data_IF_666500439232
#
_entry.id   IF_666500439232
#
_cell.length_a   1.000
_cell.length_b   1.000
_cell.length_c   1.000
_cell.angle_alpha   90.00
_cell.angle_beta   90.00
_cell.angle_gamma   90.00
#
_symmetry.space_group_name_H-M   'P 1'
#
loop_
_entity.id
_entity.type
_entity.pdbx_description
1 polymer ?
#
# COMPACT_ATOMS: atom_id res chain seq x y z
N UNK A 1 -20.32 -23.51 25.69
CA UNK A 1 -19.37 -24.30 25.08
C UNK A 1 -19.64 -23.76 23.35
N UNK A 2 -18.82 -22.83 23.57
CA UNK A 2 -19.03 -21.59 22.35
C UNK A 2 -17.74 -21.97 21.17
N UNK A 3 -17.40 -22.63 20.22
CA UNK A 3 -16.82 -22.56 19.43
C UNK A 3 -16.64 -21.53 18.60
N UNK A 4 -15.67 -20.70 19.06
CA UNK A 4 -15.76 -19.50 17.99
C UNK A 4 -14.88 -19.84 16.55
N UNK A 5 -16.06 -20.15 15.51
CA UNK A 5 -14.93 -20.75 14.58
C UNK A 5 -14.35 -19.58 14.31
N UNK A 6 -12.96 -20.46 14.11
CA UNK A 6 -11.75 -19.79 13.55
C UNK A 6 -12.64 -19.53 11.80
N UNK A 7 -12.30 -18.28 11.54
CA UNK A 7 -12.92 -17.41 10.16
C UNK A 7 -11.77 -18.01 9.54
N UNK A 8 -11.85 -18.70 8.38
CA UNK A 8 -10.88 -18.96 7.09
C UNK A 8 -10.26 -18.00 7.15
N UNK A 9 -8.71 -18.22 6.90
CA UNK A 9 -8.12 -17.24 5.98
C UNK A 9 -7.94 -17.11 4.95
N UNK A 10 -8.82 -15.98 4.14
CA UNK A 10 -8.73 -15.98 2.99
C UNK A 10 -7.64 -15.88 2.00
N UNK A 11 -7.01 -16.74 0.79
CA UNK A 11 -5.85 -16.24 0.33
C UNK A 11 -6.11 -14.63 -0.05
N UNK A 12 -5.06 -14.49 0.76
CA UNK A 12 -4.47 -12.71 1.01
C UNK A 12 -3.72 -12.30 -0.92
N UNK A 13 -4.77 -12.42 -1.71
CA UNK A 13 -4.55 -12.02 -2.61
C UNK A 13 -3.44 -10.89 -2.75
N UNK A 14 -1.92 -11.22 -3.35
CA UNK A 14 -1.25 -10.33 -3.94
C UNK A 14 -1.71 -8.92 -3.54
N UNK A 15 -1.49 -7.56 -3.16
CA UNK A 15 -1.36 -6.52 -3.40
C UNK A 15 -1.72 -6.33 -5.09
N UNK A 16 -2.48 -5.56 -5.49
CA UNK A 16 -1.67 -4.74 -6.88
C UNK A 16 -0.71 -4.10 -7.17
N UNK A 17 0.36 -4.56 -8.09
CA UNK A 17 1.77 -3.55 -7.94
C UNK A 17 1.04 -2.18 -8.15
N UNK A 18 2.29 -1.17 -8.10
CA UNK A 18 1.44 0.20 -7.78
C UNK A 18 1.42 0.55 -9.54
N UNK A 19 -0.02 1.65 -9.98
CA UNK A 19 -0.22 1.67 -10.88
C UNK A 19 0.31 2.90 -11.24
N UNK A 20 1.21 2.64 -12.52
CA UNK A 20 2.20 3.34 -13.00
C UNK A 20 1.83 4.00 -13.80
N UNK A 21 0.43 3.68 -15.04
CA UNK A 21 0.22 3.92 -15.98
C UNK A 21 -0.72 5.37 -15.52
N UNK A 22 -1.66 4.96 -14.48
CA UNK A 22 -2.32 6.22 -13.70
C UNK A 22 -1.94 7.19 -12.99
N UNK A 23 -0.51 7.06 -12.80
CA UNK A 23 0.08 7.75 -12.06
C UNK A 23 1.19 9.04 -13.42
N UNK A 24 1.30 8.32 -13.96
CA UNK A 24 1.96 9.06 -15.14
C UNK A 24 1.35 9.98 -15.86
N UNK A 25 -0.04 9.37 -16.12
CA UNK A 25 -1.15 9.88 -16.84
C UNK A 25 -1.91 11.06 -16.26
N UNK A 26 -1.78 10.70 -14.65
CA UNK A 26 -2.10 11.88 -14.24
C UNK A 26 -0.95 13.18 -14.11
N UNK A 27 0.30 12.80 -13.81
CA UNK A 27 1.66 13.47 -13.81
C UNK A 27 2.03 14.35 -15.20
N UNK A 28 1.24 13.67 -16.22
CA UNK A 28 1.79 15.08 -17.36
C UNK A 28 0.68 14.99 -17.96
N UNK A 29 -0.69 14.56 -17.79
CA UNK A 29 -1.60 14.68 -18.77
C UNK A 29 -2.40 16.19 -17.63
N UNK A 30 -2.89 15.70 -16.09
CA UNK A 30 -3.71 16.38 -15.56
C UNK A 30 -2.59 17.64 -15.15
N UNK A 31 -1.53 17.32 -14.20
CA UNK A 31 -0.56 18.00 -13.24
C UNK A 31 0.17 19.00 -14.36
N UNK A 32 -0.10 18.65 -16.34
CA UNK A 32 0.86 18.84 -16.79
C UNK A 32 2.60 19.06 -16.51
N UNK A 33 3.01 17.99 -15.50
CA UNK A 33 4.42 18.16 -15.33
C UNK A 33 5.12 17.73 -16.41
N UNK A 34 6.98 18.27 -16.77
CA UNK A 34 8.01 17.64 -17.39
C UNK A 34 8.13 16.17 -16.43
N UNK A 35 8.82 15.70 -17.71
CA UNK A 35 9.26 14.41 -16.56
C UNK A 35 10.11 14.61 -15.80
N UNK A 36 11.38 15.95 -15.68
CA UNK A 36 11.84 15.76 -14.53
C UNK A 36 11.14 16.32 -13.29
N UNK A 37 10.30 17.21 -13.23
CA UNK A 37 9.61 17.50 -12.44
C UNK A 37 8.30 16.60 -12.07
N UNK A 38 8.15 15.46 -12.58
CA UNK A 38 7.21 14.42 -12.36
C UNK A 38 8.28 13.31 -11.57
N UNK A 39 9.51 13.44 -11.70
CA UNK A 39 10.55 12.61 -11.21
C UNK A 39 11.14 12.66 -9.74
N UNK A 40 11.04 14.23 -9.78
CA UNK A 40 11.05 14.96 -8.83
C UNK A 40 10.23 14.70 -7.27
N UNK A 41 9.04 14.62 -7.81
CA UNK A 41 8.00 14.31 -6.49
C UNK A 41 8.05 12.94 -5.86
N UNK A 42 8.68 13.59 -4.71
CA UNK A 42 7.98 12.01 -3.32
C UNK A 42 6.43 11.32 -3.93
N UNK A 43 6.65 10.34 -3.20
CA UNK A 43 5.05 9.75 -2.95
C UNK A 43 3.86 10.45 -2.48
N UNK A 44 4.29 11.22 -1.46
CA UNK A 44 3.75 11.61 -0.45
C UNK A 44 3.22 13.12 -1.23
N UNK A 45 3.51 13.68 -2.50
CA UNK A 45 3.63 14.55 -2.44
C UNK A 45 2.37 14.62 -3.69
N UNK A 46 2.71 13.38 -4.62
CA UNK A 46 1.95 12.82 -5.36
C UNK A 46 0.36 12.56 -4.89
N UNK A 47 0.25 11.88 -3.81
CA UNK A 47 -0.99 11.86 -3.18
C UNK A 47 -1.28 13.09 -3.21
N UNK A 48 -0.59 13.80 -2.24
CA UNK A 48 -1.42 15.47 -2.18
C UNK A 48 -2.06 16.14 -3.11
N UNK A 49 -1.17 15.99 -4.08
CA UNK A 49 -1.23 16.39 -5.92
C UNK A 49 -2.94 15.71 -6.38
N UNK A 50 -3.14 14.36 -5.71
CA UNK A 50 -4.32 13.79 -6.33
C UNK A 50 -5.37 13.99 -5.48
N UNK A 51 -5.15 13.85 -4.00
CA UNK A 51 -6.19 14.64 -3.26
C UNK A 51 -6.85 15.86 -3.61
N UNK A 52 -5.19 17.21 -3.95
CA UNK A 52 -6.39 18.65 -4.17
C UNK A 52 -7.10 18.05 -5.61
N UNK A 53 -6.87 17.41 -6.86
CA UNK A 53 -7.54 17.54 -7.67
C UNK A 53 -8.93 16.57 -8.22
N UNK A 54 -8.69 15.64 -6.95
CA UNK A 54 -10.16 14.49 -6.96
C UNK A 54 -10.83 14.43 -5.74
N UNK A 55 -10.29 15.19 -4.74
CA UNK A 55 -10.73 15.16 -3.29
C UNK A 55 -10.12 14.41 -2.59
N UNK A 56 -10.23 14.82 -0.86
CA UNK A 56 -9.56 13.96 -0.26
C UNK A 56 -10.39 12.62 0.28
N UNK A 57 -9.95 11.56 -0.29
CA UNK A 57 -10.71 10.51 0.20
C UNK A 57 -10.09 9.88 1.46
N UNK A 58 -10.72 9.83 2.65
CA UNK A 58 -9.95 9.66 4.54
C UNK A 58 -9.67 8.22 4.07
N UNK A 59 -7.87 8.27 4.54
CA UNK A 59 -7.82 6.68 4.69
C UNK A 59 -8.12 6.40 5.53
N UNK A 60 -8.63 5.13 5.68
CA UNK A 60 -8.89 3.91 6.24
C UNK A 60 -7.93 3.31 7.15
N UNK A 61 -7.79 3.78 8.45
CA UNK A 61 -6.44 3.62 9.50
C UNK A 61 -6.28 1.83 9.01
N UNK A 62 -5.24 1.44 9.10
CA UNK A 62 -4.84 0.20 9.39
C UNK A 62 -5.26 -0.41 10.55
N UNK A 63 -5.91 -1.43 10.59
CA UNK A 63 -6.52 -1.64 12.36
C UNK A 63 -5.13 -2.58 12.76
N UNK A 64 -5.18 -2.79 14.00
CA UNK A 64 -3.97 -3.43 14.58
C UNK A 64 -3.92 -5.09 14.71
N UNK A 65 -4.60 -5.71 14.00
CA UNK A 65 -5.31 -6.65 13.43
C UNK A 65 -4.32 -6.91 12.31
N UNK A 66 -4.86 -6.01 11.36
CA UNK A 66 -4.17 -6.19 10.06
C UNK A 66 -2.75 -6.01 9.95
N UNK A 67 -1.91 -5.00 11.10
CA UNK A 67 -0.66 -4.34 10.72
C UNK A 67 0.26 -6.16 11.63
N UNK A 68 -0.37 -6.53 12.73
CA UNK A 68 -0.04 -7.81 13.43
C UNK A 68 0.16 -8.75 12.36
N UNK A 69 -0.67 -8.75 11.49
CA UNK A 69 -0.56 -9.94 10.09
C UNK A 69 0.26 -9.67 9.14
N UNK A 70 0.71 -8.12 8.91
CA UNK A 70 1.86 -8.10 8.13
C UNK A 70 2.96 -8.37 8.42
N UNK A 71 3.05 -8.19 9.86
CA UNK A 71 4.58 -8.32 10.52
C UNK A 71 4.35 -9.71 10.07
N UNK A 72 3.83 -10.53 10.27
CA UNK A 72 3.98 -11.77 10.52
C UNK A 72 4.14 -12.61 8.85
N UNK A 73 3.47 -12.09 7.93
CA UNK A 73 3.87 -12.59 6.80
C UNK A 73 5.19 -11.82 6.06
N UNK A 74 5.53 -10.72 6.08
CA UNK A 74 6.84 -10.61 5.59
C UNK A 74 8.02 -9.89 7.25
N UNK A 75 8.70 -10.98 7.38
CA UNK A 75 9.59 -11.26 8.71
C UNK A 75 11.03 -9.97 8.21
N UNK A 76 11.25 -9.19 8.90
CA UNK A 76 12.53 -8.68 8.64
C UNK A 76 14.22 -9.31 8.54
N UNK A 77 14.19 -10.45 8.88
CA UNK A 77 15.12 -11.62 9.42
C UNK A 77 14.54 -12.95 9.20
N UNK A 78 14.86 -13.76 8.16
CA UNK A 78 14.84 -15.32 7.92
C UNK A 78 14.70 -15.64 9.52
N UNK A 79 13.98 -16.68 9.37
CA UNK A 79 14.13 -17.80 11.03
C UNK A 79 15.26 -18.21 11.34
N UNK A 80 15.88 -18.37 12.85
CA UNK A 80 16.98 -18.44 13.12
C UNK A 80 17.43 -19.97 12.56
N UNK A 81 18.56 -20.20 11.89
CA UNK A 81 18.93 -21.33 10.94
C UNK A 81 18.87 -22.40 12.17
N UNK A 82 17.99 -23.26 11.90
CA UNK A 82 18.06 -24.57 13.16
C UNK A 82 19.09 -25.33 13.15
N UNK A 83 19.96 -25.25 14.04
CA UNK A 83 21.34 -26.18 13.47
C UNK A 83 22.69 -25.31 14.37
N UNK A 84 22.63 -25.74 15.50
CA UNK A 84 23.93 -25.46 16.48
C UNK A 84 23.80 -26.87 17.33
#
# INVERSE_FOLDING_TARGET
>A
MTAAARRAEAPTKPAPPFPWEEAMAFGFGALRLSSAGFWSLTPRELAAAAEGVHGRRPPEPLGRGALSDLIRAFPDFPPPHAGD
#
